data_IF_376072620344
#
_entry.id   IF_376072620344
#
_cell.length_a   1.000
_cell.length_b   1.000
_cell.length_c   1.000
_cell.angle_alpha   90.00
_cell.angle_beta   90.00
_cell.angle_gamma   90.00
#
_symmetry.space_group_name_H-M   'P 1'
#
loop_
_entity.id
_entity.type
_entity.pdbx_description
1 polymer ?
#
# COMPACT_ATOMS: atom_id res chain seq x y z
N UNK A 1 28.81 -10.73 48.02
CA UNK A 1 29.08 -9.93 46.58
C UNK A 1 27.33 -10.48 46.04
N UNK A 2 26.96 -9.37 46.27
CA UNK A 2 25.54 -9.44 45.18
C UNK A 2 25.29 -8.57 44.40
N UNK A 3 25.25 -9.44 42.94
CA UNK A 3 25.29 -9.05 41.68
C UNK A 3 24.03 -9.01 41.05
N UNK A 4 23.30 -7.18 41.19
CA UNK A 4 22.58 -7.09 40.52
C UNK A 4 22.45 -7.16 38.86
N UNK A 5 21.49 -7.74 38.37
CA UNK A 5 21.27 -7.63 37.22
C UNK A 5 20.51 -6.85 37.19
N UNK A 6 20.85 -5.60 36.11
CA UNK A 6 20.05 -4.65 35.87
C UNK A 6 19.35 -5.02 34.46
N UNK A 7 18.08 -5.73 34.58
CA UNK A 7 17.24 -6.03 33.23
C UNK A 7 16.55 -4.72 32.43
N UNK A 8 17.84 -4.08 31.53
CA UNK A 8 17.24 -2.94 30.78
C UNK A 8 15.74 -3.64 30.26
N UNK A 9 14.53 -2.77 30.45
CA UNK A 9 13.85 -3.19 29.43
C UNK A 9 13.99 -2.53 28.44
N UNK A 10 13.46 -3.08 27.31
CA UNK A 10 13.52 -2.57 25.60
C UNK A 10 12.36 -1.57 26.14
N UNK A 11 12.95 -0.64 25.49
CA UNK A 11 11.86 0.61 25.50
C UNK A 11 10.93 0.33 24.16
N UNK A 12 9.90 -0.04 24.89
CA UNK A 12 8.65 0.31 24.24
C UNK A 12 8.30 1.34 23.32
N UNK A 13 8.78 1.44 21.97
CA UNK A 13 8.45 2.56 20.97
C UNK A 13 7.35 2.21 20.79
N UNK A 14 6.33 2.74 21.47
CA UNK A 14 4.76 3.61 20.61
C UNK A 14 4.83 4.23 19.14
N UNK A 15 4.73 3.43 18.29
CA UNK A 15 4.55 4.22 16.83
C UNK A 15 3.85 5.53 17.41
N UNK A 16 4.77 6.69 16.94
CA UNK A 16 3.99 7.93 16.83
C UNK A 16 3.25 8.65 15.63
N UNK A 17 3.67 7.85 14.74
CA UNK A 17 3.01 7.94 12.94
C UNK A 17 2.45 6.73 12.49
N UNK A 18 1.50 6.50 11.85
CA UNK A 18 0.93 5.73 10.85
C UNK A 18 0.73 6.02 9.71
N UNK A 19 1.70 5.29 8.50
CA UNK A 19 1.56 5.72 6.92
C UNK A 19 0.51 4.80 6.95
N UNK A 20 -0.97 5.14 6.35
CA UNK A 20 -1.92 4.72 6.32
C UNK A 20 -2.36 4.66 4.63
N UNK A 21 -2.20 4.04 3.86
CA UNK A 21 -3.08 4.47 2.43
C UNK A 21 -4.51 4.22 2.86
N UNK A 22 -5.14 4.99 2.13
CA UNK A 22 -6.47 5.07 1.67
C UNK A 22 -7.07 5.25 0.20
N UNK A 23 -7.06 4.05 -0.15
CA UNK A 23 -6.92 4.04 -1.84
C UNK A 23 -8.63 4.55 -2.61
N UNK A 24 -8.85 4.51 -3.62
CA UNK A 24 -10.05 4.75 -4.00
C UNK A 24 -9.78 4.21 -5.49
N UNK A 25 -11.00 3.54 -6.12
CA UNK A 25 -11.39 2.92 -7.46
C UNK A 25 -12.63 3.41 -7.89
N UNK A 26 -12.52 3.80 -8.72
CA UNK A 26 -13.81 5.07 -9.51
C UNK A 26 -14.96 3.06 -9.99
N UNK A 27 -14.46 2.32 -10.18
CA UNK A 27 -14.86 0.82 -10.58
C UNK A 27 -14.39 -0.06 -9.95
N UNK A 28 -14.79 -1.65 -10.01
CA UNK A 28 -14.38 -2.71 -9.20
C UNK A 28 -14.43 -4.19 -9.99
N UNK A 29 -15.05 -4.15 -11.50
CA UNK A 29 -14.91 -4.88 -12.60
C UNK A 29 -14.16 -4.29 -13.69
N UNK A 30 -12.94 -5.20 -14.30
CA UNK A 30 -12.42 -4.47 -15.53
C UNK A 30 -12.34 -5.85 -16.25
N UNK A 31 -11.61 -5.64 -17.89
CA UNK A 31 -11.54 -6.45 -18.73
C UNK A 31 -9.97 -7.11 -18.71
N UNK A 32 -9.59 -7.97 -19.06
CA UNK A 32 -7.97 -8.25 -19.61
C UNK A 32 -7.92 -6.98 -20.49
N UNK A 33 -6.78 -6.98 -20.50
CA UNK A 33 -5.59 -5.99 -21.59
C UNK A 33 -6.41 -4.35 -21.19
N UNK A 34 -7.37 -3.90 -20.09
CA UNK A 34 -7.80 -2.60 -19.53
C UNK A 34 -6.49 -2.09 -18.46
N UNK A 35 -6.53 -0.88 -18.19
CA UNK A 35 -5.80 -0.12 -17.46
C UNK A 35 -6.75 -0.15 -15.87
N UNK A 36 -6.05 -0.46 -14.82
CA UNK A 36 -6.69 -0.10 -13.59
C UNK A 36 -6.06 1.58 -13.14
N UNK A 37 -7.11 2.48 -13.01
CA UNK A 37 -6.52 3.93 -12.57
C UNK A 37 -6.48 3.82 -11.11
N UNK A 38 -6.03 3.81 -10.31
CA UNK A 38 -6.36 3.74 -8.91
C UNK A 38 -5.40 5.65 -8.32
N UNK A 39 -6.52 6.22 -7.22
CA UNK A 39 -6.11 7.22 -6.89
C UNK A 39 -6.16 7.10 -5.44
N UNK A 40 -6.00 7.75 -4.17
CA UNK A 40 -5.83 7.72 -3.31
C UNK A 40 -4.70 9.14 -2.59
N UNK A 41 -4.90 8.79 -1.07
CA UNK A 41 -4.03 9.70 -0.20
C UNK A 41 -3.64 8.96 1.13
N UNK A 42 -2.82 9.31 1.29
CA UNK A 42 -1.95 9.06 2.69
C UNK A 42 -2.07 9.76 3.99
N UNK A 43 -2.42 9.09 4.82
CA UNK A 43 -3.23 9.45 6.32
C UNK A 43 -1.94 9.54 7.08
N UNK A 44 -1.42 10.32 7.67
CA UNK A 44 -0.23 10.12 9.04
C UNK A 44 -0.73 11.23 10.01
N UNK A 45 -0.83 10.96 11.07
CA UNK A 45 -1.57 11.22 12.24
C UNK A 45 -1.88 12.76 12.61
N UNK A 46 -3.53 13.13 11.55
CA UNK A 46 -4.13 13.80 11.08
C UNK A 46 -3.78 14.51 9.86
N UNK A 47 -2.84 14.73 9.74
CA UNK A 47 -2.18 15.34 8.56
C UNK A 47 -1.76 14.52 6.99
N UNK A 48 -1.67 15.31 6.12
CA UNK A 48 -1.19 14.83 4.72
C UNK A 48 -0.29 14.75 4.88
N UNK A 49 0.87 13.68 4.49
CA UNK A 49 2.21 13.05 4.18
C UNK A 49 2.58 13.10 2.69
N UNK A 50 3.88 14.12 2.23
CA UNK A 50 3.80 14.51 1.17
C UNK A 50 5.59 13.37 1.12
N UNK A 51 5.65 13.24 -0.29
CA UNK A 51 6.94 12.48 -0.62
C UNK A 51 6.84 11.08 0.14
N UNK A 52 5.95 10.59 0.41
CA UNK A 52 5.83 8.68 1.02
C UNK A 52 6.31 7.67 -0.23
N UNK A 53 6.27 7.24 -0.41
CA UNK A 53 6.57 5.84 -1.26
C UNK A 53 5.38 4.84 -1.24
N UNK A 54 4.79 4.79 -2.33
CA UNK A 54 3.43 4.05 -2.15
C UNK A 54 4.00 2.70 -3.28
N UNK A 55 3.58 1.66 -3.04
CA UNK A 55 3.63 0.51 -3.86
C UNK A 55 2.13 0.06 -4.68
N UNK A 56 1.63 -0.17 -5.60
CA UNK A 56 0.57 -1.06 -5.98
C UNK A 56 1.07 -2.10 -6.70
N UNK A 57 0.06 -2.60 -6.32
CA UNK A 57 0.08 -4.10 -7.27
C UNK A 57 -1.32 -4.95 -7.55
N UNK A 58 -1.59 -5.32 -8.14
CA UNK A 58 -2.42 -5.93 -8.96
C UNK A 58 -2.21 -7.92 -8.28
N UNK A 59 -2.95 -8.37 -7.63
CA UNK A 59 -2.41 -9.68 -7.29
C UNK A 59 -3.68 -10.69 -7.47
N UNK A 60 -3.28 -12.31 -7.88
CA UNK A 60 -3.93 -13.24 -7.08
C UNK A 60 -3.39 -14.38 -7.09
N UNK A 61 -4.16 -14.77 -5.69
CA UNK A 61 -3.72 -15.60 -4.77
C UNK A 61 -2.21 -15.43 -4.48
N UNK A 62 -1.70 -14.52 -4.23
CA UNK A 62 -0.53 -13.67 -3.62
C UNK A 62 0.44 -13.85 -4.79
N UNK A 63 -0.01 -14.19 -5.93
CA UNK A 63 0.75 -14.09 -7.38
C UNK A 63 1.19 -12.57 -7.56
N UNK A 64 1.49 -11.74 -7.73
CA UNK A 64 1.67 -10.23 -8.35
C UNK A 64 1.82 -10.35 -9.84
N UNK A 65 0.82 -10.15 -10.45
CA UNK A 65 0.66 -9.94 -12.09
C UNK A 65 1.25 -8.63 -12.70
N UNK A 66 1.38 -7.08 -12.07
CA UNK A 66 1.87 -6.23 -12.50
C UNK A 66 2.11 -5.11 -10.96
N UNK A 67 3.13 -4.31 -10.65
CA UNK A 67 3.11 -3.39 -9.92
C UNK A 67 3.65 -2.28 -10.19
N UNK A 68 3.43 -1.12 -10.16
CA UNK A 68 4.12 0.80 -9.81
C UNK A 68 4.17 0.77 -8.53
N UNK A 69 5.13 1.69 -8.28
CA UNK A 69 5.85 2.01 -7.24
C UNK A 69 5.26 3.74 -7.85
N UNK A 70 4.84 5.05 -6.79
CA UNK A 70 4.67 6.32 -7.24
C UNK A 70 4.81 6.87 -5.53
N UNK A 71 5.13 7.76 -5.87
CA UNK A 71 4.86 8.95 -4.62
C UNK A 71 3.88 9.81 -4.32
N UNK A 72 3.34 10.12 -3.23
CA UNK A 72 2.53 11.04 -2.86
C UNK A 72 2.84 12.24 -2.94
N UNK A 73 1.92 13.32 -3.87
CA UNK A 73 2.06 14.90 -3.36
C UNK A 73 2.35 15.79 -2.06
N UNK A 74 2.65 16.82 -2.24
CA UNK A 74 2.07 17.62 -1.21
C UNK A 74 1.08 17.78 -0.13
N UNK A 75 0.14 17.20 -0.68
CA UNK A 75 -1.08 16.98 -0.12
C UNK A 75 -1.10 16.01 -0.06
N UNK A 76 -0.42 14.93 0.02
CA UNK A 76 -0.38 13.24 0.59
C UNK A 76 -1.39 12.45 -0.59
N UNK A 77 -1.58 12.98 -1.84
CA UNK A 77 -2.19 12.67 -2.98
C UNK A 77 -1.35 12.02 -3.65
N UNK A 78 -1.70 10.55 -4.04
CA UNK A 78 -1.36 9.72 -4.94
C UNK A 78 -2.24 8.88 -6.36
N UNK A 79 -1.45 9.00 -7.28
CA UNK A 79 -2.21 8.22 -8.48
C UNK A 79 -1.22 7.15 -9.21
N UNK A 80 -2.21 5.93 -9.43
CA UNK A 80 -1.40 4.92 -10.13
C UNK A 80 -2.07 4.29 -11.30
N UNK A 81 -1.64 4.08 -12.18
CA UNK A 81 -2.02 3.40 -13.42
C UNK A 81 -0.84 1.81 -13.59
N UNK A 82 -2.14 0.67 -13.38
CA UNK A 82 -1.61 -0.47 -13.75
C UNK A 82 -2.34 -1.15 -14.67
N UNK A 83 -1.46 -1.47 -15.64
CA UNK A 83 -2.48 -2.54 -17.04
C UNK A 83 -2.17 -3.89 -16.37
N UNK A 84 -3.36 -4.46 -16.87
CA UNK A 84 -3.87 -5.78 -16.66
C UNK A 84 -3.40 -6.69 -18.28
N UNK A 85 -2.65 -7.44 -17.95
CA UNK A 85 -2.22 -7.86 -19.15
C UNK A 85 -3.19 -9.04 -19.82
N UNK A 86 -3.15 -8.80 -21.62
CA UNK A 86 -3.78 -9.51 -22.26
C UNK A 86 -3.87 -10.89 -21.64
N UNK A 87 -5.49 -11.50 -21.99
CA UNK A 87 -5.26 -12.90 -21.74
C UNK A 87 -4.78 -13.51 -20.28
N UNK A 88 -5.50 -12.04 -19.18
CA UNK A 88 -5.58 -12.43 -17.60
C UNK A 88 -6.90 -13.15 -17.45
N UNK A 89 -7.18 -14.45 -16.72
CA UNK A 89 -7.99 -15.35 -16.44
C UNK A 89 -9.20 -14.61 -15.76
N UNK A 90 -10.06 -15.04 -16.09
CA UNK A 90 -11.40 -14.43 -15.02
C UNK A 90 -11.28 -14.94 -14.01
N UNK A 91 -11.74 -13.85 -13.13
CA UNK A 91 -11.86 -14.20 -11.92
C UNK A 91 -11.65 -12.91 -10.88
N UNK A 92 -11.53 -13.37 -9.21
CA UNK A 92 -11.22 -12.53 -8.44
C UNK A 92 -9.94 -12.31 -8.43
N UNK A 93 -9.60 -11.00 -8.11
CA UNK A 93 -8.19 -10.14 -7.84
C UNK A 93 -8.45 -9.49 -6.56
N UNK A 94 -7.44 -8.83 -6.38
CA UNK A 94 -6.92 -7.54 -5.43
C UNK A 94 -5.72 -6.54 -5.93
N UNK A 95 -6.10 -5.78 -5.84
CA UNK A 95 -5.40 -4.35 -5.99
C UNK A 95 -4.96 -4.03 -4.05
N UNK A 96 -3.25 -4.01 -4.16
CA UNK A 96 -2.96 -3.98 -3.07
C UNK A 96 -1.96 -2.49 -3.06
N UNK A 97 -1.87 -2.09 -1.76
CA UNK A 97 -1.49 -0.72 -1.77
C UNK A 97 -0.98 -0.47 -0.69
N UNK A 98 0.43 -0.78 -0.64
CA UNK A 98 1.28 -0.37 0.53
C UNK A 98 1.59 0.91 0.20
N UNK A 99 1.84 1.24 1.97
CA UNK A 99 2.41 2.73 1.36
C UNK A 99 3.78 2.74 2.91
N UNK A 100 4.71 2.30 2.37
CA UNK A 100 6.22 1.92 3.67
C UNK A 100 6.53 3.54 4.59
N UNK A 101 6.77 3.20 5.46
CA UNK A 101 7.31 4.27 6.10
C UNK A 101 8.88 4.37 5.57
N UNK A 102 8.96 5.60 5.29
CA UNK A 102 10.64 6.08 5.05
C UNK A 102 11.73 5.50 6.24
N UNK A 103 12.78 5.34 5.61
CA UNK A 103 13.62 4.10 6.07
C UNK A 103 14.31 4.98 7.69
N UNK A 104 14.24 6.83 7.65
CA UNK A 104 14.94 7.48 8.38
C UNK A 104 13.65 7.45 9.79
N UNK A 105 12.08 6.76 9.46
CA UNK A 105 11.25 6.95 10.74
C UNK A 105 11.04 5.17 11.21
N UNK A 106 11.31 4.50 10.27
CA UNK A 106 11.59 2.83 10.92
C UNK A 106 11.14 2.57 12.36
N UNK A 107 11.74 3.27 13.37
CA UNK A 107 11.60 3.39 14.65
C UNK A 107 10.54 3.93 15.14
N UNK A 108 9.29 4.77 14.55
CA UNK A 108 8.41 5.44 15.10
C UNK A 108 7.48 5.24 14.17
N UNK A 109 7.40 4.70 13.16
CA UNK A 109 6.46 4.77 11.79
C UNK A 109 5.93 3.40 11.82
N UNK A 110 4.42 3.15 11.94
CA UNK A 110 3.97 1.83 11.04
C UNK A 110 3.73 1.98 9.91
N UNK A 111 3.94 1.25 8.99
CA UNK A 111 3.49 0.96 7.40
C UNK A 111 2.03 0.26 7.12
N UNK A 112 0.96 0.89 6.50
CA UNK A 112 0.10 -0.08 6.05
C UNK A 112 -0.34 -0.31 4.56
N UNK A 113 -1.15 -1.51 5.04
CA UNK A 113 -1.24 -2.40 3.47
C UNK A 113 -2.98 -2.02 3.42
N UNK A 114 -3.70 -1.81 2.11
CA UNK A 114 -5.15 -1.04 1.96
C UNK A 114 -4.88 -2.75 0.40
N UNK A 115 -5.82 -3.49 0.84
CA UNK A 115 -6.50 -4.02 -0.17
C UNK A 115 -8.00 -3.91 -0.62
N UNK A 116 -8.18 -3.75 -2.00
CA UNK A 116 -9.42 -3.54 -3.06
C UNK A 116 -9.72 -4.92 -3.64
N UNK A 117 -10.52 -5.64 -3.44
CA UNK A 117 -10.92 -6.38 -4.53
C UNK A 117 -11.08 -5.71 -5.33
N UNK A 118 -11.79 -6.51 -6.45
CA UNK A 118 -11.69 -6.44 -7.86
C UNK A 118 -12.06 -7.91 -8.37
N UNK A 119 -12.48 -7.63 -9.65
CA UNK A 119 -12.90 -8.61 -10.60
C UNK A 119 -12.92 -8.53 -12.01
N UNK A 120 -11.92 -9.31 -12.62
CA UNK A 120 -11.23 -9.69 -14.07
C UNK A 120 -11.87 -10.19 -14.96
N UNK A 121 -12.27 -9.97 -16.08
CA UNK A 121 -13.29 -10.70 -17.01
C UNK A 121 -12.32 -10.58 -18.25
N UNK A 122 -12.43 -12.02 -18.89
CA UNK A 122 -11.59 -12.23 -19.95
C UNK A 122 -12.05 -10.87 -21.10
N UNK A 123 -11.19 -10.57 -22.09
CA UNK A 123 -12.28 -9.33 -23.16
C UNK A 123 -12.26 -11.15 -24.13
N UNK A 124 -13.29 -11.62 -24.52
CA UNK A 124 -13.66 -12.02 -25.44
C UNK A 124 -13.61 -11.83 -26.94
#
# INVERSE_FOLDING_TARGET
MTIIFSFSNPLNVFAIHISKPIPYLKKTEFLSNETIDLQGWIKYDREHASDVWVQVSLEKQLNTLTSKNVTSNANGNFSATLSIPDGTEDGNYTVSVLSPCQKIHDNICINQLEEIPITIKNSE
#
